data_IF_214701938949
#
_entry.id   IF_214701938949
#
_cell.length_a   1.000
_cell.length_b   1.000
_cell.length_c   1.000
_cell.angle_alpha   90.00
_cell.angle_beta   90.00
_cell.angle_gamma   90.00
#
_symmetry.space_group_name_H-M   'P 1'
#
loop_
_entity.id
_entity.type
_entity.pdbx_description
1 polymer ?
#
# COMPACT_ATOMS: atom_id res chain seq x y z
N UNK A 1 -14.13 17.72 -27.72
CA UNK A 1 -14.47 19.79 -28.02
C UNK A 1 -13.85 19.40 -29.17
N UNK A 2 -13.98 20.10 -30.15
CA UNK A 2 -13.62 19.73 -31.61
C UNK A 2 -12.77 20.92 -31.78
N UNK A 3 -12.95 22.68 -31.22
CA UNK A 3 -12.65 23.64 -31.52
C UNK A 3 -10.85 23.77 -31.00
N UNK A 4 -10.58 22.84 -30.48
CA UNK A 4 -8.82 22.67 -30.47
C UNK A 4 -8.29 23.89 -29.02
N UNK A 5 -9.80 23.69 -28.15
CA UNK A 5 -9.59 24.66 -26.95
C UNK A 5 -9.01 23.71 -25.86
N UNK A 6 -8.45 23.97 -25.16
CA UNK A 6 -7.53 23.45 -23.91
C UNK A 6 -8.93 22.87 -23.14
N UNK A 7 -9.04 21.62 -23.18
CA UNK A 7 -10.03 20.87 -21.73
C UNK A 7 -9.36 20.01 -21.23
N UNK A 8 -9.85 19.65 -20.51
CA UNK A 8 -10.09 18.60 -19.75
C UNK A 8 -11.41 17.78 -19.06
N UNK A 9 -11.71 16.36 -18.93
CA UNK A 9 -12.93 16.14 -18.11
C UNK A 9 -12.76 15.94 -16.54
N UNK A 10 -13.45 16.29 -16.27
CA UNK A 10 -13.58 16.33 -14.29
C UNK A 10 -13.81 15.12 -13.94
N UNK A 11 -12.70 14.52 -13.19
CA UNK A 11 -12.78 12.69 -13.02
C UNK A 11 -13.46 12.54 -11.53
N UNK A 12 -14.39 11.89 -10.73
CA UNK A 12 -14.42 11.54 -9.52
C UNK A 12 -13.76 10.36 -9.42
N UNK A 13 -13.53 9.76 -8.07
CA UNK A 13 -12.68 8.75 -8.12
C UNK A 13 -12.79 7.67 -8.30
N UNK A 14 -14.12 7.46 -8.54
CA UNK A 14 -15.00 6.25 -9.58
C UNK A 14 -14.10 5.77 -11.18
N UNK A 15 -14.04 7.28 -11.10
CA UNK A 15 -13.52 7.20 -12.34
C UNK A 15 -11.80 7.06 -13.18
N UNK A 16 -11.46 7.13 -11.51
CA UNK A 16 -9.93 6.64 -11.66
C UNK A 16 -10.28 5.32 -11.71
N UNK A 17 -10.55 4.59 -11.13
CA UNK A 17 -10.51 3.33 -11.18
C UNK A 17 -10.64 2.49 -12.51
N UNK A 18 -11.37 3.11 -13.13
CA UNK A 18 -11.61 2.76 -14.82
C UNK A 18 -10.96 3.73 -15.82
N UNK A 19 -9.94 4.40 -15.19
CA UNK A 19 -9.33 5.57 -15.83
C UNK A 19 -8.20 4.71 -17.21
N UNK A 20 -8.73 4.50 -18.58
CA UNK A 20 -8.15 4.19 -19.79
C UNK A 20 -6.18 4.29 -19.48
N UNK A 21 -5.95 5.86 -19.65
CA UNK A 21 -4.40 5.29 -19.72
C UNK A 21 -3.78 4.56 -18.01
N UNK A 22 -4.17 4.58 -16.93
CA UNK A 22 -3.79 3.50 -16.09
C UNK A 22 -3.98 2.84 -15.86
N UNK A 23 -5.12 1.92 -17.15
CA UNK A 23 -5.40 0.77 -17.27
C UNK A 23 -3.94 0.59 -18.67
N UNK A 24 -4.20 0.97 -19.60
CA UNK A 24 -3.33 1.04 -20.78
C UNK A 24 -1.67 1.10 -20.30
N UNK A 25 -1.31 1.34 -19.38
CA UNK A 25 -0.15 1.84 -18.94
C UNK A 25 0.28 -0.08 -17.33
N UNK A 26 -1.00 -0.15 -17.44
CA UNK A 26 -0.32 -1.23 -16.44
C UNK A 26 -0.11 -0.79 -14.98
N UNK A 27 -0.92 0.53 -14.47
CA UNK A 27 -0.72 1.25 -13.01
C UNK A 27 -1.25 0.48 -11.91
N UNK A 28 -2.11 -0.53 -12.20
CA UNK A 28 -2.84 -0.62 -11.12
C UNK A 28 -2.12 -2.14 -10.66
N UNK A 29 -1.99 -2.44 -9.12
CA UNK A 29 -1.35 -4.00 -8.74
C UNK A 29 -2.23 -3.93 -7.68
N UNK A 30 -2.13 -5.47 -7.25
CA UNK A 30 -2.81 -6.32 -6.14
C UNK A 30 -2.13 -5.89 -5.05
N UNK A 31 -2.81 -5.46 -4.05
CA UNK A 31 -1.48 -5.46 -2.64
C UNK A 31 -2.68 -6.15 -1.29
N UNK A 32 -1.79 -7.43 -0.92
CA UNK A 32 -2.94 -8.09 0.05
C UNK A 32 -2.39 -7.57 1.24
N UNK A 33 -3.79 -7.07 2.07
CA UNK A 33 -4.39 -6.60 3.13
C UNK A 33 -5.34 -7.54 4.21
N UNK A 34 -4.98 -7.22 5.77
CA UNK A 34 -5.83 -7.80 6.33
C UNK A 34 -7.39 -8.24 5.55
N UNK A 35 -7.84 -7.40 5.91
CA UNK A 35 -9.64 -7.99 4.86
C UNK A 35 -9.06 -7.97 3.97
N UNK A 36 -8.34 -8.63 2.86
CA UNK A 36 -8.74 -8.84 1.57
C UNK A 36 -7.81 -8.29 0.72
N UNK A 37 -7.51 -9.00 -0.90
CA UNK A 37 -6.65 -7.59 -1.58
C UNK A 37 -7.44 -6.93 -2.50
N UNK A 38 -6.27 -5.49 -1.91
CA UNK A 38 -7.07 -4.38 -2.31
C UNK A 38 -6.08 -4.18 -4.11
N UNK A 39 -6.56 -3.33 -4.86
CA UNK A 39 -5.93 -2.45 -6.05
C UNK A 39 -5.58 -1.12 -5.70
N UNK A 40 -4.17 -1.47 -5.80
CA UNK A 40 -3.13 -0.32 -5.35
C UNK A 40 -2.88 0.41 -6.84
N UNK A 41 -2.01 1.56 -7.25
CA UNK A 41 -1.75 2.72 -7.86
C UNK A 41 0.06 1.79 -7.80
N UNK A 42 0.57 1.95 -8.64
CA UNK A 42 1.76 2.34 -8.87
C UNK A 42 2.64 3.09 -8.45
N UNK A 43 3.54 3.80 -8.12
CA UNK A 43 4.46 4.98 -7.44
C UNK A 43 4.37 5.56 -8.98
N UNK A 44 4.51 7.14 -8.62
CA UNK A 44 4.59 7.83 -10.08
C UNK A 44 6.52 7.54 -10.12
N UNK A 45 7.05 7.59 -11.55
CA UNK A 45 8.69 7.61 -11.45
C UNK A 45 8.82 6.34 -11.94
N UNK A 46 8.07 5.24 -12.66
CA UNK A 46 8.38 4.24 -13.21
C UNK A 46 9.64 4.14 -14.15
N UNK A 47 10.46 3.05 -13.50
CA UNK A 47 11.72 3.12 -14.41
C UNK A 47 11.72 1.23 -15.08
N UNK A 48 12.12 1.39 -15.98
CA UNK A 48 12.72 -0.13 -16.37
C UNK A 48 14.11 -0.27 -15.75
N UNK A 49 14.20 0.14 -14.81
CA UNK A 49 15.90 -0.31 -14.60
C UNK A 49 15.56 -0.91 -12.65
N UNK A 50 13.71 -0.98 -12.07
CA UNK A 50 13.76 -0.86 -10.48
C UNK A 50 12.64 -1.29 -10.74
N UNK A 51 11.77 -2.23 -10.16
CA UNK A 51 10.63 -2.47 -9.74
C UNK A 51 10.10 -1.84 -8.11
N UNK A 52 8.98 -1.06 -8.01
CA UNK A 52 8.47 -0.54 -6.59
C UNK A 52 7.66 -2.29 -6.15
N UNK A 53 8.54 -1.79 -4.85
CA UNK A 53 7.83 -2.17 -3.77
C UNK A 53 6.87 -2.52 -3.07
N UNK A 54 5.57 -3.20 -3.77
CA UNK A 54 4.33 -3.15 -3.17
C UNK A 54 3.57 -4.32 -2.18
N UNK A 55 4.27 -4.63 -1.43
CA UNK A 55 4.50 -6.14 -0.69
C UNK A 55 2.80 -5.42 0.34
N UNK A 56 2.87 -6.69 1.27
CA UNK A 56 1.65 -7.00 1.55
C UNK A 56 1.47 -5.99 2.77
N UNK A 57 0.13 -5.09 2.88
CA UNK A 57 -0.07 -4.58 4.04
C UNK A 57 -0.19 -5.39 5.62
N UNK A 58 0.42 -4.64 6.84
CA UNK A 58 0.62 -5.74 7.51
C UNK A 58 -0.82 -5.42 8.09
N UNK A 59 -0.98 -6.11 9.01
CA UNK A 59 -1.76 -6.35 10.31
C UNK A 59 -1.46 -5.42 11.53
N UNK A 60 -2.69 -5.07 12.18
CA UNK A 60 -2.05 -4.33 13.76
C UNK A 60 -1.09 -4.95 14.58
N UNK A 61 0.16 -4.72 15.31
CA UNK A 61 0.76 -5.45 15.67
C UNK A 61 1.80 -6.76 15.04
N UNK A 62 1.33 -6.73 13.65
CA UNK A 62 1.66 -8.10 13.11
C UNK A 62 3.18 -8.08 13.08
N UNK A 63 4.15 -6.84 13.73
CA UNK A 63 5.53 -6.72 12.89
C UNK A 63 6.37 -6.70 15.21
N UNK A 64 5.29 -6.45 16.03
CA UNK A 64 5.96 -5.82 17.27
C UNK A 64 6.80 -6.98 17.71
N UNK A 65 6.55 -7.71 17.74
CA UNK A 65 7.38 -9.38 18.60
C UNK A 65 8.85 -9.55 17.87
N UNK A 66 8.42 -9.25 17.16
CA UNK A 66 9.68 -9.36 15.75
C UNK A 66 10.79 -8.14 15.91
N UNK A 67 10.06 -7.15 16.09
CA UNK A 67 10.95 -5.59 16.46
C UNK A 67 11.75 -5.97 17.79
N UNK A 68 10.56 -6.04 18.59
CA UNK A 68 11.14 -6.12 19.97
C UNK A 68 12.11 -6.73 20.14
N UNK A 69 12.18 -8.23 19.85
CA UNK A 69 13.21 -9.32 19.96
C UNK A 69 14.11 -9.25 19.21
N UNK A 70 14.31 -8.30 18.11
CA UNK A 70 15.34 -8.01 17.55
C UNK A 70 16.48 -6.77 18.21
N UNK A 71 15.88 -5.82 19.33
CA UNK A 71 16.23 -5.37 19.96
C UNK A 71 16.59 -5.63 21.39
N UNK A 72 16.57 -7.35 21.55
CA UNK A 72 16.99 -7.75 22.83
C UNK A 72 16.06 -8.34 23.96
N UNK A 73 14.93 -7.74 23.75
CA UNK A 73 13.81 -8.15 24.37
C UNK A 73 13.86 -9.90 24.31
N UNK A 74 13.41 -10.28 26.03
CA UNK A 74 13.19 -11.58 25.81
C UNK A 74 11.49 -11.88 25.80
N UNK A 75 11.26 -13.58 26.09
CA UNK A 75 10.02 -13.57 25.43
C UNK A 75 8.74 -13.42 26.69
N UNK A 76 9.49 -13.24 28.03
CA UNK A 76 9.06 -13.08 29.36
C UNK A 76 8.92 -11.61 29.41
N UNK A 77 9.53 -10.93 28.58
CA UNK A 77 9.60 -9.67 28.70
C UNK A 77 8.67 -8.77 27.86
N UNK A 78 8.54 -9.25 27.11
CA UNK A 78 7.53 -9.26 26.22
C UNK A 78 6.11 -9.46 26.59
N UNK A 79 6.19 -10.49 26.84
CA UNK A 79 4.80 -10.92 27.69
C UNK A 79 4.43 -9.54 28.81
N UNK A 80 5.15 -9.29 29.61
CA UNK A 80 4.74 -8.53 30.50
C UNK A 80 4.56 -7.16 30.09
N UNK A 81 4.81 -6.96 28.91
CA UNK A 81 4.26 -5.71 28.39
C UNK A 81 3.15 -6.00 27.76
N UNK A 82 3.09 -7.15 26.71
CA UNK A 82 1.38 -7.20 26.88
C UNK A 82 0.49 -7.07 28.01
N UNK A 83 1.00 -7.99 28.68
CA UNK A 83 0.38 -7.57 30.15
C UNK A 83 -0.51 -6.71 30.43
N UNK A 84 0.92 -5.52 30.57
CA UNK A 84 0.61 -4.29 31.26
C UNK A 84 -0.02 -3.21 30.30
N UNK A 85 -0.44 -3.83 29.25
CA UNK A 85 -0.74 -3.10 28.01
C UNK A 85 -0.34 -1.98 27.61
N UNK A 86 1.37 -2.02 27.74
CA UNK A 86 2.18 -1.03 27.24
C UNK A 86 2.18 -1.21 25.47
N UNK A 87 2.04 -2.84 24.98
CA UNK A 87 2.05 -3.01 23.74
C UNK A 87 0.39 -3.79 23.24
#
# INVERSE_FOLDING_TARGET
IRDRIANARLNEMSDLWEHAQLRARQRWTEVATPVGSLPALLPPGASSGWQARMDAIPALGEHTETILTSLGYSAEAITQLKTSKAI
#
